data_IF_311212093977
#
_entry.id   IF_311212093977
#
_cell.length_a   1.000
_cell.length_b   1.000
_cell.length_c   1.000
_cell.angle_alpha   90.00
_cell.angle_beta   90.00
_cell.angle_gamma   90.00
#
_symmetry.space_group_name_H-M   'P 1'
#
loop_
_entity.id
_entity.type
_entity.pdbx_description
1 polymer ?
#
# COMPACT_ATOMS: atom_id res chain seq x y z
N UNK A 1 -10.31 13.49 -18.16
CA UNK A 1 -9.84 14.82 -18.21
C UNK A 1 -8.52 14.72 -17.28
N UNK A 2 -7.17 14.45 -17.53
CA UNK A 2 -6.24 15.24 -16.38
C UNK A 2 -6.42 15.97 -15.35
N UNK A 3 -6.25 15.97 -13.90
CA UNK A 3 -6.49 17.21 -13.20
C UNK A 3 -5.65 17.91 -12.84
N UNK A 4 -4.92 19.10 -12.86
CA UNK A 4 -3.87 19.94 -12.53
C UNK A 4 -3.51 19.50 -11.91
N UNK A 5 -3.13 18.10 -10.98
CA UNK A 5 -2.56 17.31 -9.78
C UNK A 5 -1.94 16.85 -10.44
N UNK A 6 -2.68 15.93 -11.63
CA UNK A 6 -1.71 14.93 -12.54
C UNK A 6 -0.25 15.52 -13.03
N UNK A 7 -0.86 16.31 -13.36
CA UNK A 7 0.59 17.23 -14.06
C UNK A 7 1.46 17.98 -13.75
N UNK A 8 1.41 18.08 -12.18
CA UNK A 8 1.65 18.41 -11.44
C UNK A 8 3.14 17.33 -10.57
N UNK A 9 2.24 16.21 -10.52
CA UNK A 9 2.89 15.41 -10.17
C UNK A 9 3.99 14.48 -11.05
N UNK A 10 3.81 14.57 -12.64
CA UNK A 10 4.29 14.17 -13.60
C UNK A 10 5.32 15.03 -13.66
N UNK A 11 5.75 16.14 -13.72
CA UNK A 11 6.90 17.11 -13.69
C UNK A 11 7.87 16.69 -12.23
N UNK A 12 7.88 16.13 -10.89
CA UNK A 12 8.08 15.35 -10.00
C UNK A 12 8.48 14.00 -10.25
N UNK A 13 8.24 13.42 -11.53
CA UNK A 13 8.60 11.95 -11.41
C UNK A 13 10.44 11.31 -11.19
N UNK A 14 11.10 12.22 -11.80
CA UNK A 14 12.75 12.00 -11.27
C UNK A 14 13.07 11.97 -10.13
N UNK A 15 12.27 12.87 -9.34
CA UNK A 15 12.42 13.39 -7.53
C UNK A 15 12.12 12.06 -6.83
N UNK A 16 11.06 10.93 -7.07
CA UNK A 16 10.67 9.83 -7.01
C UNK A 16 11.89 8.85 -6.40
N UNK A 17 11.70 8.58 -5.23
CA UNK A 17 12.01 6.97 -4.24
C UNK A 17 11.41 6.63 -3.64
N UNK A 18 11.48 4.76 -4.27
CA UNK A 18 10.67 4.22 -4.24
C UNK A 18 10.12 4.02 -2.63
N UNK A 19 8.95 4.20 -1.96
CA UNK A 19 8.55 3.41 -0.73
C UNK A 19 8.33 1.95 -0.22
N UNK A 20 9.51 1.74 0.42
CA UNK A 20 9.18 0.47 1.05
C UNK A 20 8.11 0.49 1.48
N UNK A 21 7.10 -0.82 1.81
CA UNK A 21 5.72 -0.92 2.78
C UNK A 21 5.86 -2.26 3.59
N UNK A 22 6.00 -1.91 4.79
CA UNK A 22 5.91 -3.25 5.85
C UNK A 22 4.95 -3.63 6.25
N UNK A 23 4.36 -5.16 6.38
CA UNK A 23 2.97 -5.11 7.03
C UNK A 23 3.69 -6.30 8.05
N UNK A 24 3.04 -6.68 9.44
CA UNK A 24 3.06 -7.25 10.61
C UNK A 24 2.02 -9.16 9.83
N UNK A 25 3.38 -9.90 9.77
CA UNK A 25 2.98 -11.34 9.43
C UNK A 25 3.60 -12.07 10.56
N UNK A 26 2.24 -12.94 11.40
CA UNK A 26 2.92 -13.51 12.59
C UNK A 26 3.54 -13.10 13.76
N UNK A 27 3.73 -11.89 13.81
CA UNK A 27 4.36 -11.41 14.97
C UNK A 27 5.49 -10.40 14.47
N UNK A 28 6.20 -10.74 13.22
CA UNK A 28 7.22 -9.43 12.58
C UNK A 28 7.16 -9.05 11.18
N UNK A 29 7.91 -7.98 11.22
CA UNK A 29 7.28 -7.24 9.70
C UNK A 29 8.48 -7.97 9.10
N UNK A 30 7.44 -7.75 7.97
CA UNK A 30 8.08 -8.67 6.14
C UNK A 30 7.71 -7.66 5.38
N UNK A 31 8.31 -7.45 4.62
CA UNK A 31 8.34 -6.25 3.54
C UNK A 31 7.15 -6.92 2.00
N UNK A 32 6.00 -6.06 2.16
CA UNK A 32 4.76 -6.41 1.20
C UNK A 32 5.44 -6.87 -0.23
N UNK A 33 6.48 -6.34 -0.46
CA UNK A 33 6.93 -6.68 -2.05
C UNK A 33 7.99 -8.50 -2.35
N UNK A 34 7.89 -8.94 -1.16
CA UNK A 34 8.22 -9.84 -1.22
C UNK A 34 7.24 -11.10 -0.85
N UNK A 35 5.52 -10.44 -1.15
CA UNK A 35 4.38 -11.51 -0.90
C UNK A 35 4.41 -12.43 -2.76
N UNK A 36 4.19 -13.72 -2.15
CA UNK A 36 3.99 -14.01 -3.33
C UNK A 36 2.55 -14.57 -3.50
N UNK A 37 1.98 -15.24 -4.86
CA UNK A 37 0.67 -14.77 -5.45
C UNK A 37 -0.13 -15.07 -4.04
N UNK A 38 -0.14 -16.33 -3.30
CA UNK A 38 -1.17 -16.98 -2.51
C UNK A 38 -1.50 -15.91 -1.16
N UNK A 39 0.05 -15.69 -0.58
CA UNK A 39 -0.29 -14.46 0.10
C UNK A 39 -0.46 -13.05 0.23
N UNK A 40 -0.51 -12.71 -1.45
CA UNK A 40 -0.96 -11.19 -1.87
C UNK A 40 -2.62 -11.54 -2.09
N UNK A 41 -3.06 -12.85 -2.24
CA UNK A 41 -4.67 -13.11 -1.75
C UNK A 41 -5.03 -13.33 -0.52
N UNK A 42 -4.61 -13.30 0.20
CA UNK A 42 -5.02 -13.42 1.70
C UNK A 42 -4.58 -12.30 3.21
N UNK A 43 -3.79 -11.45 2.39
CA UNK A 43 -3.43 -10.08 2.52
C UNK A 43 -4.89 -9.15 2.20
N UNK A 44 -5.06 -9.33 0.94
CA UNK A 44 -6.32 -8.72 0.59
C UNK A 44 -7.96 -9.00 1.26
N UNK A 45 -8.18 -10.09 1.46
CA UNK A 45 -8.96 -10.53 2.34
C UNK A 45 -9.31 -10.03 3.88
N UNK A 46 -8.04 -9.35 4.34
CA UNK A 46 -7.66 -9.16 5.71
C UNK A 46 -8.94 -7.78 5.81
N UNK A 47 -9.57 -8.06 7.08
CA UNK A 47 -10.49 -6.97 7.77
C UNK A 47 -9.54 -5.66 8.04
N UNK A 48 -10.13 -4.57 7.51
CA UNK A 48 -8.97 -3.64 8.63
C UNK A 48 -9.63 -2.72 9.16
N UNK A 49 -9.71 -2.48 10.60
CA UNK A 49 -9.98 -1.64 11.66
C UNK A 49 -10.74 -0.17 10.58
N UNK A 50 -12.05 0.07 11.11
CA UNK A 50 -12.28 1.03 10.23
C UNK A 50 -13.31 1.88 12.18
N UNK A 51 -12.51 3.57 11.72
CA UNK A 51 -12.89 3.87 12.74
C UNK A 51 -13.96 4.64 12.73
N UNK A 52 -15.22 4.83 13.71
CA UNK A 52 -16.42 4.96 13.81
C UNK A 52 -17.67 4.12 13.67
N UNK A 53 -16.98 3.06 13.08
CA UNK A 53 -17.65 2.15 13.11
C UNK A 53 -17.85 1.32 14.16
N UNK A 54 -19.40 1.84 15.17
CA UNK A 54 -19.45 1.02 16.19
C UNK A 54 -19.68 -0.79 16.13
N UNK A 55 -19.27 -1.23 16.66
CA UNK A 55 -19.31 -2.85 16.75
C UNK A 55 -21.15 -3.13 17.02
#
# INVERSE_FOLDING_TARGET
>A
MKTSNDTFLAQLQDKRTKCLVYTRVMGYHRPVESFNIGKKGEHRQRTHFKEGQSC
#
